data_IF_295229217392
#
_entry.id   IF_295229217392
#
_cell.length_a   1.000
_cell.length_b   1.000
_cell.length_c   1.000
_cell.angle_alpha   90.00
_cell.angle_beta   90.00
_cell.angle_gamma   90.00
#
_symmetry.space_group_name_H-M   'P 1'
#
loop_
_entity.id
_entity.type
_entity.pdbx_description
1 polymer ?
#
# COMPACT_ATOMS: atom_id res chain seq x y z
N UNK A 1 6.74 2.19 -22.76
CA UNK A 1 5.31 1.40 -22.72
C UNK A 1 5.45 1.21 -21.29
N UNK A 2 4.54 2.01 -20.72
CA UNK A 2 4.12 1.36 -19.48
C UNK A 2 3.27 -0.04 -19.37
N UNK A 3 3.50 -0.66 -18.13
CA UNK A 3 2.86 -2.10 -17.92
C UNK A 3 2.28 -2.02 -16.91
N UNK A 4 1.18 -2.05 -16.88
CA UNK A 4 0.40 -2.74 -15.20
C UNK A 4 1.00 -4.03 -14.75
N UNK A 5 1.20 -3.96 -13.45
CA UNK A 5 1.88 -5.33 -12.91
C UNK A 5 1.03 -5.58 -10.98
N UNK A 6 0.44 -6.83 -11.01
CA UNK A 6 -0.32 -7.46 -9.86
C UNK A 6 0.94 -8.49 -9.47
N UNK A 7 1.65 -7.73 -8.43
CA UNK A 7 2.70 -8.50 -8.04
C UNK A 7 2.68 -8.63 -5.89
N UNK A 8 3.24 -9.50 -5.28
CA UNK A 8 3.50 -9.72 -3.88
C UNK A 8 1.97 -10.02 -3.42
N UNK A 9 1.05 -10.02 -3.83
CA UNK A 9 -0.28 -10.44 -3.12
C UNK A 9 -0.45 -10.88 -2.42
N UNK A 10 -0.95 -11.12 -0.82
CA UNK A 10 -1.28 -11.99 0.40
C UNK A 10 -2.51 -12.62 0.54
N UNK A 11 -2.71 -13.13 0.15
CA UNK A 11 -4.81 -13.68 1.04
C UNK A 11 -4.64 -15.03 1.81
N UNK A 12 -5.71 -15.20 2.07
CA UNK A 12 -6.07 -16.10 2.83
C UNK A 12 -6.58 -17.05 1.76
N UNK A 13 -6.54 -18.78 2.67
CA UNK A 13 -7.54 -19.35 1.53
C UNK A 13 -8.69 -19.56 0.97
N UNK A 14 -9.40 -18.63 1.72
CA UNK A 14 -10.86 -18.16 1.47
C UNK A 14 -10.73 -16.77 0.94
N UNK A 15 -9.74 -15.86 0.51
CA UNK A 15 -9.81 -14.94 -0.50
C UNK A 15 -10.02 -13.61 0.18
N UNK A 16 -9.49 -13.60 1.40
CA UNK A 16 -9.33 -12.42 2.29
C UNK A 16 -7.88 -11.67 2.12
N UNK A 17 -7.41 -10.63 1.56
CA UNK A 17 -6.26 -9.90 1.92
C UNK A 17 -6.23 -9.09 3.20
N UNK A 18 -7.17 -9.08 4.06
CA UNK A 18 -7.48 -8.67 5.47
C UNK A 18 -8.29 -9.67 6.78
N UNK A 19 -8.05 -9.27 7.69
CA UNK A 19 -8.97 -9.57 9.03
C UNK A 19 -10.12 -9.24 9.12
N UNK A 20 -11.16 -9.04 9.69
CA UNK A 20 -12.21 -8.66 9.93
C UNK A 20 -12.13 -7.33 10.91
N UNK A 21 -12.83 -6.36 10.82
CA UNK A 21 -12.99 -5.43 12.38
C UNK A 21 -11.60 -4.44 11.91
N UNK A 22 -11.43 -4.28 10.63
CA UNK A 22 -10.62 -2.81 10.42
C UNK A 22 -10.54 -1.59 11.32
N UNK A 23 -9.60 -1.15 11.60
CA UNK A 23 -9.78 0.02 12.62
C UNK A 23 -8.23 0.74 12.91
N UNK A 24 -8.13 1.99 13.09
CA UNK A 24 -7.43 2.52 13.39
C UNK A 24 -5.77 2.14 14.05
N UNK A 25 -5.97 1.25 14.85
CA UNK A 25 -5.35 0.41 16.19
C UNK A 25 -5.21 -0.96 15.36
N UNK A 26 -5.95 -1.46 14.41
CA UNK A 26 -5.93 -3.27 14.03
C UNK A 26 -5.60 -2.43 12.76
N UNK A 27 -4.98 -1.98 12.20
CA UNK A 27 -5.37 -1.34 10.41
C UNK A 27 -5.20 -2.79 9.31
N UNK A 28 -5.01 -3.99 9.80
CA UNK A 28 -5.03 -5.63 8.99
C UNK A 28 -6.11 -6.19 9.48
N UNK A 29 -7.13 -5.56 11.01
CA UNK A 29 -7.79 -6.64 11.22
C UNK A 29 -7.27 -7.59 11.84
N UNK A 30 -8.54 -8.63 12.62
CA UNK A 30 -8.39 -9.37 13.45
C UNK A 30 -7.54 -11.01 12.47
N UNK A 31 -6.02 -11.13 13.03
CA UNK A 31 -5.73 -11.95 12.94
C UNK A 31 -5.02 -11.36 11.14
N UNK A 32 -5.36 -10.50 10.48
CA UNK A 32 -4.84 -10.03 9.42
C UNK A 32 -3.16 -10.14 9.30
N UNK A 33 -2.64 -9.59 10.09
CA UNK A 33 -1.12 -9.37 10.17
C UNK A 33 -0.53 -10.70 10.19
N UNK A 34 -0.96 -11.89 10.58
CA UNK A 34 -0.38 -13.36 9.97
C UNK A 34 -0.01 -13.61 8.56
N UNK A 35 -0.76 -12.27 7.66
CA UNK A 35 -0.60 -13.21 5.64
C UNK A 35 0.52 -12.40 5.61
N UNK A 36 0.80 -10.93 6.28
CA UNK A 36 2.33 -10.92 5.68
C UNK A 36 3.32 -10.92 6.29
N UNK A 37 3.30 -11.88 7.69
CA UNK A 37 4.47 -11.95 8.20
C UNK A 37 6.13 -12.74 7.44
N UNK A 38 5.46 -13.49 6.10
CA UNK A 38 6.66 -13.91 5.14
C UNK A 38 7.52 -12.58 4.63
N UNK A 39 6.72 -11.69 4.58
CA UNK A 39 7.22 -10.39 3.67
C UNK A 39 8.09 -9.48 4.36
N UNK A 40 7.44 -9.24 6.41
CA UNK A 40 8.21 -8.62 6.96
C UNK A 40 9.79 -9.42 7.82
N UNK A 41 9.61 -11.11 7.60
CA UNK A 41 11.06 -11.55 7.56
C UNK A 41 11.59 -11.30 6.65
N UNK A 42 11.37 -10.78 5.33
CA UNK A 42 12.44 -10.79 4.17
C UNK A 42 13.61 -9.14 4.59
N UNK A 43 15.01 -9.30 3.92
CA UNK A 43 15.81 -8.26 4.11
C UNK A 43 15.13 -6.85 2.99
N UNK A 44 14.42 -7.51 2.09
CA UNK A 44 13.77 -6.05 1.21
C UNK A 44 12.74 -5.42 2.07
N UNK A 45 11.55 -6.08 3.29
CA UNK A 45 11.05 -5.29 3.38
C UNK A 45 12.02 -4.42 4.87
N UNK A 46 12.36 -5.02 5.70
CA UNK A 46 13.18 -4.52 6.34
C UNK A 46 13.94 -3.28 6.23
N UNK A 47 14.82 -3.66 5.10
CA UNK A 47 15.97 -2.20 4.57
C UNK A 47 14.63 -1.07 4.25
N UNK A 48 13.35 -1.44 3.63
CA UNK A 48 11.93 -0.23 3.26
C UNK A 48 11.88 0.49 5.03
N UNK A 49 11.88 -0.16 6.31
CA UNK A 49 11.68 -0.07 7.06
C UNK A 49 12.84 0.51 8.43
N UNK A 50 13.87 0.85 7.16
CA UNK A 50 15.27 1.12 8.58
C UNK A 50 16.26 0.37 8.81
N UNK A 51 15.24 -1.00 8.77
CA UNK A 51 15.71 -2.14 9.48
C UNK A 51 16.62 -2.83 8.68
N UNK A 52 17.65 -3.22 9.68
CA UNK A 52 19.07 -4.12 9.32
C UNK A 52 18.59 -5.62 9.22
N UNK A 53 19.37 -6.91 8.27
CA UNK A 53 19.03 -8.38 8.31
C UNK A 53 17.83 -8.68 7.63
N UNK A 54 17.38 -9.56 7.93
CA UNK A 54 15.74 -10.41 7.51
C UNK A 54 16.57 -11.87 6.39
N UNK A 55 15.68 -12.64 6.05
CA UNK A 55 15.97 -13.69 5.36
C UNK A 55 16.13 -13.21 3.77
N UNK A 56 17.33 -13.94 2.84
CA UNK A 56 17.24 -13.31 1.45
C UNK A 56 17.00 -14.86 0.38
N UNK A 57 16.51 -15.93 1.31
CA UNK A 57 16.12 -16.61 0.15
C UNK A 57 15.04 -16.62 -0.64
N UNK A 58 13.81 -17.71 -1.16
CA UNK A 58 13.08 -17.14 -2.28
C UNK A 58 11.98 -15.77 -1.76
N UNK A 59 11.36 -15.89 -0.81
CA UNK A 59 10.69 -14.93 -0.35
C UNK A 59 10.99 -13.67 -0.49
N UNK A 60 12.27 -13.53 -0.23
CA UNK A 60 12.75 -12.22 -0.14
C UNK A 60 13.24 -11.43 -1.59
N UNK A 61 13.99 -12.56 -2.40
CA UNK A 61 13.76 -12.33 -4.03
C UNK A 61 12.11 -11.90 -5.20
N UNK A 62 11.20 -12.71 -3.99
CA UNK A 62 9.81 -12.41 -4.49
C UNK A 62 9.09 -11.17 -4.19
N UNK A 63 9.93 -10.54 -3.00
CA UNK A 63 9.44 -9.45 -2.50
C UNK A 63 10.08 -7.97 -3.17
N UNK A 64 11.54 -8.21 -3.13
CA UNK A 64 12.43 -7.47 -4.20
C UNK A 64 11.95 -7.07 -5.21
N UNK A 65 11.80 -8.10 -6.08
CA UNK A 65 10.64 -7.70 -7.54
C UNK A 65 9.49 -7.21 -7.87
N UNK A 66 8.81 -7.17 -6.52
CA UNK A 66 7.82 -6.30 -6.38
C UNK A 66 8.50 -4.83 -6.32
N UNK A 67 9.46 -4.21 -5.51
CA UNK A 67 10.20 -2.80 -6.16
C UNK A 67 10.38 -2.30 -7.09
N UNK A 68 10.89 -3.48 -8.07
CA UNK A 68 11.36 -3.36 -9.07
C UNK A 68 10.73 -2.51 -10.28
N UNK A 69 11.73 -1.12 -10.60
CA UNK A 69 11.16 0.02 -11.80
C UNK A 69 9.77 -0.18 -11.89
N UNK A 70 9.08 0.36 -10.29
CA UNK A 70 7.88 1.26 -10.36
C UNK A 70 8.19 2.30 -10.81
N UNK A 71 6.89 2.73 -11.64
CA UNK A 71 6.92 4.27 -11.58
C UNK A 71 5.57 4.62 -10.98
N UNK A 72 4.66 4.19 -10.36
CA UNK A 72 3.88 4.60 -9.79
C UNK A 72 2.80 3.50 -9.13
N UNK A 73 2.09 3.48 -7.93
CA UNK A 73 1.39 2.50 -7.54
C UNK A 73 0.09 3.12 -7.35
N UNK A 74 -0.94 1.96 -7.18
CA UNK A 74 -2.07 1.89 -8.03
C UNK A 74 -3.02 1.27 -6.50
N UNK A 75 -3.46 2.12 -5.54
CA UNK A 75 -4.46 1.84 -3.85
C UNK A 75 -5.87 1.97 -4.68
N UNK A 76 -6.42 0.67 -3.36
CA UNK A 76 -7.85 0.78 -3.42
C UNK A 76 -8.14 1.97 -2.33
N UNK A 77 -8.91 2.19 -1.91
CA UNK A 77 -9.88 3.92 -0.63
C UNK A 77 -9.05 2.52 0.95
N UNK A 78 -9.14 1.60 1.12
CA UNK A 78 -8.75 0.95 2.09
C UNK A 78 -7.35 0.87 2.78
N UNK A 79 -6.84 0.77 1.28
CA UNK A 79 -5.21 0.57 1.72
C UNK A 79 -4.53 2.01 2.23
N UNK A 80 -5.19 3.16 1.53
CA UNK A 80 -5.03 4.60 1.94
C UNK A 80 -5.67 4.60 3.59
N UNK A 81 -6.47 4.18 3.82
CA UNK A 81 -7.07 4.57 5.39
C UNK A 81 -8.38 3.55 5.30
N UNK A 82 -8.91 3.49 6.77
CA UNK A 82 -10.05 2.98 7.35
C UNK A 82 -10.94 3.75 7.20
N UNK A 83 -11.34 4.95 6.73
CA UNK A 83 -12.53 5.27 6.65
C UNK A 83 -12.75 5.80 5.59
N UNK A 84 -14.12 5.31 5.56
CA UNK A 84 -15.17 4.83 4.28
C UNK A 84 -16.48 5.88 4.09
N UNK A 85 -16.86 6.26 2.88
CA UNK A 85 -17.82 7.85 2.32
C UNK A 85 -16.89 8.97 2.24
N UNK A 86 -17.52 9.90 2.46
CA UNK A 86 -16.88 11.12 2.71
C UNK A 86 -15.48 11.16 3.13
N UNK A 87 -14.68 12.23 2.84
CA UNK A 87 -13.35 12.66 3.74
C UNK A 87 -14.08 14.00 5.17
N UNK A 88 -13.90 13.29 6.12
CA UNK A 88 -14.26 13.95 7.03
C UNK A 88 -14.03 15.44 7.18
N UNK A 89 -12.42 15.24 7.24
CA UNK A 89 -11.87 16.12 6.96
C UNK A 89 -10.23 15.94 6.59
N UNK A 90 -9.22 16.59 6.20
CA UNK A 90 -7.94 16.28 5.43
C UNK A 90 -6.63 15.92 6.12
N UNK A 91 -7.19 15.70 7.70
CA UNK A 91 -5.83 15.61 8.78
C UNK A 91 -5.33 13.82 7.97
N UNK A 92 -6.47 12.97 7.76
CA UNK A 92 -5.59 11.54 7.32
C UNK A 92 -4.72 11.80 6.46
N UNK A 93 -3.66 11.61 6.28
CA UNK A 93 -2.72 11.06 5.11
C UNK A 93 -1.94 9.99 5.17
N UNK A 94 -2.50 8.69 5.13
CA UNK A 94 -2.40 7.51 4.96
C UNK A 94 -1.88 6.82 6.38
N UNK A 95 -1.61 5.24 6.06
CA UNK A 95 -1.18 4.55 6.92
C UNK A 95 -0.03 4.81 7.50
N UNK A 96 1.26 5.30 6.89
CA UNK A 96 2.71 5.22 6.82
C UNK A 96 3.23 6.53 7.37
N UNK A 97 2.81 7.44 8.49
CA UNK A 97 2.82 8.49 8.35
C UNK A 97 3.01 9.39 7.49
N UNK A 98 4.54 10.18 7.84
CA UNK A 98 4.96 11.57 7.29
C UNK A 98 6.13 11.29 6.13
N UNK A 99 6.35 10.23 5.84
CA UNK A 99 7.56 9.28 4.43
C UNK A 99 6.85 7.96 4.71
N UNK A 100 5.55 8.18 3.74
CA UNK A 100 5.68 6.89 3.43
C UNK A 100 6.43 6.32 2.35
N UNK A 101 6.94 4.74 2.00
CA UNK A 101 7.72 3.73 1.65
C UNK A 101 7.49 3.61 -0.04
N UNK A 102 6.72 4.46 -0.67
CA UNK A 102 6.89 4.31 -1.65
C UNK A 102 7.50 5.05 -2.93
N UNK A 103 7.89 6.26 -2.37
CA UNK A 103 8.92 7.18 -3.27
C UNK A 103 8.55 7.70 -4.50
N UNK A 104 7.42 7.70 -4.89
CA UNK A 104 6.83 7.95 -6.00
C UNK A 104 5.24 8.48 -6.14
N UNK A 105 4.71 8.62 -7.08
CA UNK A 105 3.30 8.97 -7.38
C UNK A 105 2.45 7.84 -6.98
N UNK A 106 1.55 8.26 -6.21
CA UNK A 106 0.18 7.00 -5.55
C UNK A 106 -0.94 6.98 -5.81
N UNK A 107 -1.87 6.63 -6.97
CA UNK A 107 -2.99 6.79 -7.04
C UNK A 107 -3.73 5.81 -6.00
N UNK A 108 -5.23 6.67 -5.31
CA UNK A 108 -5.77 6.16 -4.65
C UNK A 108 -6.99 6.49 -5.53
N UNK A 109 -7.82 4.77 -5.84
CA UNK A 109 -9.26 4.78 -6.19
C UNK A 109 -10.32 5.17 -5.08
N UNK A 110 -10.98 5.77 -5.54
CA UNK A 110 -12.01 6.15 -4.52
C UNK A 110 -13.30 6.88 -5.06
N UNK A 111 -14.70 6.69 -4.71
CA UNK A 111 -15.50 7.64 -4.84
C UNK A 111 -15.81 8.92 -4.57
N UNK A 112 -15.17 9.14 -4.01
CA UNK A 112 -14.70 10.77 -2.92
C UNK A 112 -13.59 11.82 -3.08
N UNK A 113 -13.64 12.60 -4.12
CA UNK A 113 -12.70 13.94 -4.65
C UNK A 113 -11.84 14.24 -3.43
N UNK A 114 -10.49 14.72 -3.86
CA UNK A 114 -9.73 14.69 -2.17
C UNK A 114 -8.44 15.64 -3.27
N UNK A 115 -8.03 16.86 -2.73
CA UNK A 115 -7.07 16.98 -3.33
C UNK A 115 -5.69 15.97 -3.21
N UNK A 116 -4.43 16.10 -3.95
CA UNK A 116 -3.33 15.56 -3.70
C UNK A 116 -2.78 15.80 -2.42
N UNK A 117 -2.20 14.90 -2.22
CA UNK A 117 -1.38 15.36 -0.80
C UNK A 117 0.50 14.79 -1.29
N UNK A 118 1.04 16.10 -1.19
CA UNK A 118 2.56 15.66 -0.93
C UNK A 118 3.43 15.48 0.41
N UNK A 119 4.02 14.30 0.02
CA UNK A 119 4.65 13.53 1.10
C UNK A 119 5.84 13.70 1.54
N UNK A 120 6.94 13.65 2.37
CA UNK A 120 8.40 13.44 2.53
C UNK A 120 8.87 12.55 1.75
N UNK A 121 9.81 12.50 1.37
CA UNK A 121 10.56 11.04 0.50
C UNK A 121 9.44 11.09 -0.89
N UNK A 122 9.13 12.14 -1.42
CA UNK A 122 9.02 12.14 -3.01
C UNK A 122 7.93 11.22 -3.28
N UNK A 123 6.82 10.46 -2.33
CA UNK A 123 5.17 10.24 -2.31
C UNK A 123 4.65 11.33 -2.39
N UNK A 124 3.75 11.28 -3.71
CA UNK A 124 2.26 11.86 -3.90
C UNK A 124 0.86 11.31 -4.13
N UNK A 125 0.16 11.19 -3.03
CA UNK A 125 -1.05 10.76 -3.00
C UNK A 125 -2.03 11.56 -4.31
N UNK A 126 -2.57 10.95 -4.95
CA UNK A 126 -2.87 11.51 -6.30
C UNK A 126 -5.17 10.67 -5.79
N UNK A 127 -5.87 10.89 -6.01
CA UNK A 127 -7.15 10.81 -5.87
C UNK A 127 -7.99 10.71 -6.85
N UNK A 128 -8.45 8.89 -7.41
CA UNK A 128 -8.90 9.17 -8.58
C UNK A 128 -10.45 8.45 -8.33
N UNK A 129 -11.59 9.72 -8.89
CA UNK A 129 -13.10 9.08 -9.11
C UNK A 129 -13.39 8.39 -9.88
N UNK A 130 -12.85 8.77 -11.22
CA UNK A 130 -13.51 8.03 -12.63
C UNK A 130 -13.27 6.37 -12.59
N UNK A 131 -12.06 5.91 -11.62
CA UNK A 131 -11.95 4.34 -11.96
C UNK A 131 -10.74 4.12 -12.31
N UNK A 132 -10.56 2.76 -12.43
CA UNK A 132 -8.83 2.00 -12.53
C UNK A 132 -8.43 2.71 -14.02
N UNK A 133 -9.63 2.91 -15.21
CA UNK A 133 -9.14 3.09 -16.56
C UNK A 133 -8.23 4.77 -16.37
N UNK A 134 -9.26 6.27 -15.64
CA UNK A 134 -8.35 6.76 -15.41
C UNK A 134 -6.84 7.02 -14.84
N UNK A 135 -6.71 5.82 -13.94
CA UNK A 135 -5.49 5.73 -13.26
C UNK A 135 -4.53 5.11 -14.12
N UNK A 136 -5.17 4.63 -15.33
CA UNK A 136 -3.48 4.21 -16.21
C UNK A 136 -3.27 4.76 -17.41
N UNK A 137 -4.03 5.87 -17.46
CA UNK A 137 -3.78 7.51 -18.01
C UNK A 137 -2.60 8.18 -17.74
#
# INVERSE_FOLDING_TARGET
MSRLRVHSFSISLDGYGAGPNQSLQQPMGEGGMALHQWAFATRTLRRMFGQDGGSTDVADRFAARGFDHLGAWILGRHMFGPLRGPWPDDAWKGWWGDEPPYHCPVFVLTHHARAPIDMKGGTTFHFVTQGIHAALE
#
